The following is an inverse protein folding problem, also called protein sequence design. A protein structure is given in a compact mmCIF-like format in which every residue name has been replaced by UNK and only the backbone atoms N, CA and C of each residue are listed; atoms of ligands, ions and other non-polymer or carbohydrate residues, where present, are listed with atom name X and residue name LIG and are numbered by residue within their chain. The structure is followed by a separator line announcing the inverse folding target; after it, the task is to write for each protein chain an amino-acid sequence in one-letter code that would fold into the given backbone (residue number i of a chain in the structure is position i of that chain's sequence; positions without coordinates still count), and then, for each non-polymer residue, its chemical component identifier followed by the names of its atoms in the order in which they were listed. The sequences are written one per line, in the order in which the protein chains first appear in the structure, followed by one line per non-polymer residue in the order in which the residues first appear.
data_IF_625087916139
#
_entry.id   IF_625087916139
#
_cell.length_a   1.000
_cell.length_b   1.000
_cell.length_c   1.000
_cell.angle_alpha   90.00
_cell.angle_beta   90.00
_cell.angle_gamma   90.00
#
_symmetry.space_group_name_H-M   'P 1'
#
loop_
_entity.id
_entity.type
_entity.pdbx_description
1 polymer ?
#
# COMPACT_ATOMS: atom_id res chain seq x y z
N UNK A 1 -6.10 15.45 -20.48
CA UNK A 1 -6.74 13.77 -20.08
C UNK A 1 -5.29 13.76 -19.24
N UNK A 2 -5.90 13.22 -17.65
CA UNK A 2 -4.84 12.70 -17.21
C UNK A 2 -4.51 11.47 -17.52
N UNK A 3 -4.28 10.54 -18.04
CA UNK A 3 -4.22 9.20 -18.13
C UNK A 3 -3.33 8.26 -16.83
N UNK A 4 -4.58 8.16 -15.65
CA UNK A 4 -4.21 7.42 -14.55
C UNK A 4 -3.74 5.83 -15.12
N UNK A 5 -2.30 5.49 -14.83
CA UNK A 5 -2.31 3.78 -14.53
C UNK A 5 -2.90 2.70 -13.55
N UNK A 6 -4.44 3.36 -13.61
CA UNK A 6 -5.38 2.45 -12.42
C UNK A 6 -5.00 1.00 -13.07
N UNK A 7 -4.67 0.24 -12.48
CA UNK A 7 -4.91 -1.30 -12.53
C UNK A 7 -5.91 -2.11 -11.67
N UNK A 8 -6.68 -2.42 -12.22
CA UNK A 8 -8.19 -2.62 -11.78
C UNK A 8 -7.78 -4.23 -11.82
N UNK A 9 -7.90 -4.77 -9.82
CA UNK A 9 -7.92 -6.29 -9.88
C UNK A 9 -8.88 -6.32 -8.72
N UNK A 10 -9.95 -7.33 -9.99
CA UNK A 10 -11.16 -7.89 -8.83
C UNK A 10 -10.32 -9.42 -8.03
N UNK A 11 -10.07 -9.07 -6.99
CA UNK A 11 -9.80 -10.46 -6.24
C UNK A 11 -10.84 -11.25 -6.74
N UNK A 12 -10.77 -12.12 -7.58
CA UNK A 12 -11.24 -13.45 -8.24
C UNK A 12 -10.42 -13.93 -9.00
N UNK A 13 -9.46 -13.64 -9.12
CA UNK A 13 -8.21 -14.68 -10.25
C UNK A 13 -7.11 -14.19 -9.52
N UNK A 14 -6.40 -15.18 -8.74
CA UNK A 14 -4.98 -15.62 -7.95
C UNK A 14 -3.78 -14.41 -7.84
N UNK A 15 -3.11 -14.53 -6.62
CA UNK A 15 -1.98 -13.62 -6.21
C UNK A 15 -0.94 -13.94 -7.58
N UNK A 16 -0.48 -14.60 -8.51
CA UNK A 16 0.24 -14.89 -9.67
C UNK A 16 0.15 -13.72 -10.47
N UNK A 17 -1.32 -13.72 -10.78
CA UNK A 17 -1.89 -12.51 -11.94
C UNK A 17 -1.33 -11.20 -11.38
N UNK A 18 -1.15 -10.87 -10.17
CA UNK A 18 -0.75 -9.63 -8.98
C UNK A 18 1.13 -9.33 -9.23
N UNK A 19 1.78 -10.92 -8.95
CA UNK A 19 3.14 -10.79 -9.32
C UNK A 19 3.22 -10.59 -10.83
N UNK A 20 2.63 -11.36 -11.88
CA UNK A 20 2.93 -10.79 -13.14
C UNK A 20 2.83 -9.47 -13.58
N UNK A 21 1.69 -8.69 -12.86
CA UNK A 21 1.55 -7.00 -13.23
C UNK A 21 2.70 -6.90 -12.63
N UNK A 22 3.09 -6.58 -11.56
CA UNK A 22 3.94 -5.76 -10.54
C UNK A 22 5.40 -6.07 -11.73
N UNK A 23 5.56 -7.74 -12.45
CA UNK A 23 6.72 -8.16 -12.72
C UNK A 23 6.81 -7.59 -14.34
N UNK A 24 5.48 -7.87 -15.17
CA UNK A 24 5.73 -7.07 -16.31
C UNK A 24 5.79 -5.95 -16.59
N UNK A 25 5.37 -5.06 -15.64
CA UNK A 25 6.11 -3.42 -14.98
C UNK A 25 7.38 -3.29 -14.69
N UNK A 26 8.32 -4.49 -14.40
CA UNK A 26 9.70 -3.98 -13.56
C UNK A 26 10.25 -4.17 -15.15
N UNK A 27 10.06 -5.07 -16.43
CA UNK A 27 10.96 -5.11 -17.35
C UNK A 27 10.50 -3.87 -18.36
N UNK A 28 11.51 -2.29 -17.78
CA UNK A 28 11.50 -1.36 -18.61
C UNK A 28 13.08 -0.59 -18.08
N UNK A 29 14.19 -0.38 -18.45
CA UNK A 29 15.24 -0.23 -18.05
C UNK A 29 15.31 1.42 -17.57
N UNK A 30 14.85 1.68 -16.08
CA UNK A 30 14.67 3.07 -15.38
C UNK A 30 15.73 3.01 -14.42
N UNK A 31 16.65 3.82 -14.23
CA UNK A 31 17.48 3.62 -13.29
C UNK A 31 16.72 3.90 -12.06
N UNK A 32 15.67 3.65 -11.59
CA UNK A 32 15.58 4.17 -10.52
C UNK A 32 14.14 2.77 -11.01
N UNK A 33 13.85 2.28 -9.03
CA UNK A 33 13.06 1.51 -8.88
C UNK A 33 11.26 2.40 -8.70
N UNK A 34 10.24 1.46 -8.47
CA UNK A 34 9.07 1.78 -8.97
C UNK A 34 8.13 2.20 -7.98
N UNK A 35 7.52 2.89 -7.49
CA UNK A 35 6.31 3.44 -6.65
C UNK A 35 5.03 2.59 -6.86
N UNK A 36 4.15 1.47 -5.77
CA UNK A 36 3.23 0.58 -6.12
C UNK A 36 2.25 1.11 -5.09
N UNK A 37 1.03 1.52 -4.67
CA UNK A 37 -0.01 1.52 -3.69
C UNK A 37 -0.95 0.70 -4.13
N UNK A 38 -1.56 -0.22 -2.90
CA UNK A 38 -2.70 -0.85 -3.20
C UNK A 38 -3.49 -0.74 -2.19
N UNK A 39 -4.86 -0.47 -2.53
CA UNK A 39 -6.25 0.09 -2.38
C UNK A 39 -7.58 -0.91 -2.15
N UNK A 40 -8.37 -0.80 -1.69
CA UNK A 40 -9.63 -1.51 -1.66
C UNK A 40 -9.89 -1.36 -0.56
N UNK A 41 -11.79 -2.18 -0.10
CA UNK A 41 -12.56 -2.00 0.57
C UNK A 41 -11.57 -2.43 2.37
N UNK A 42 -11.82 -2.37 3.27
CA UNK A 42 -11.83 -3.07 4.72
C UNK A 42 -12.04 -4.26 4.19
N UNK A 43 -11.15 -5.54 4.80
CA UNK A 43 -11.81 -7.12 4.61
C UNK A 43 -11.46 -7.62 3.10
N UNK A 44 -10.83 -6.54 2.12
CA UNK A 44 -10.94 -7.09 0.50
C UNK A 44 -9.65 -7.92 0.73
N UNK A 45 -8.53 -8.34 2.05
CA UNK A 45 -6.88 -9.06 2.12
C UNK A 45 -6.22 -8.51 1.03
N UNK A 46 -5.84 -7.47 1.36
CA UNK A 46 -4.64 -6.52 1.01
C UNK A 46 -3.57 -7.22 1.73
N UNK A 47 -3.81 -7.36 3.09
CA UNK A 47 -3.10 -7.81 3.73
C UNK A 47 -1.97 -9.15 3.43
N UNK A 48 -3.41 -10.34 3.02
CA UNK A 48 -3.12 -11.32 2.87
C UNK A 48 -2.09 -11.44 1.62
N UNK A 49 -2.36 -10.41 0.47
CA UNK A 49 -1.86 -9.80 -0.51
C UNK A 49 -0.19 -9.62 -0.41
N UNK A 50 -0.47 -8.72 -0.17
CA UNK A 50 0.67 -8.14 0.69
C UNK A 50 2.20 -9.26 0.74
N UNK A 51 1.20 -10.05 2.44
CA UNK A 51 2.27 -11.39 2.98
C UNK A 51 3.03 -12.29 1.52
N UNK A 52 1.68 -12.42 0.84
CA UNK A 52 2.34 -13.67 -0.54
C UNK A 52 2.98 -12.99 -1.23
N UNK A 53 2.75 -11.50 -1.81
CA UNK A 53 3.80 -10.61 -2.76
C UNK A 53 5.45 -11.19 -1.78
N UNK A 54 5.50 -11.05 -0.43
CA UNK A 54 6.61 -10.71 -0.62
C UNK A 54 7.15 -12.05 -0.35
N UNK A 55 6.35 -13.18 -0.37
CA UNK A 55 7.34 -14.67 -0.38
C UNK A 55 7.51 -14.54 -2.00
N UNK A 56 6.92 -14.36 -2.72
CA UNK A 56 6.62 -14.31 -4.19
C UNK A 56 8.20 -13.73 -5.10
N UNK A 57 7.76 -12.10 -4.70
CA UNK A 57 8.83 -11.48 -5.27
C UNK A 57 9.37 -10.54 -4.09
N UNK A 58 10.76 -11.69 -3.68
CA UNK A 58 11.71 -11.45 -2.47
C UNK A 58 12.19 -9.89 -2.91
N UNK A 59 12.41 -9.28 -4.20
CA UNK A 59 12.95 -8.12 -4.55
C UNK A 59 11.90 -6.93 -4.15
N UNK A 60 11.31 -7.44 -3.73
CA UNK A 60 9.91 -6.06 -4.06
C UNK A 60 9.80 -5.47 -2.23
N UNK A 61 10.05 -4.70 -2.47
CA UNK A 61 10.35 -4.02 -0.95
C UNK A 61 8.83 -3.42 -0.38
N UNK A 62 8.19 -4.17 0.49
CA UNK A 62 7.05 -3.75 1.62
C UNK A 62 7.12 -2.43 2.73
N UNK A 63 6.59 -1.25 2.10
CA UNK A 63 6.90 -0.79 3.33
C UNK A 63 6.60 -0.64 4.32
N UNK A 64 6.50 -1.12 5.35
CA UNK A 64 5.74 -0.99 6.84
C UNK A 64 5.65 0.54 6.76
N UNK A 65 3.99 0.82 6.72
CA UNK A 65 3.62 2.30 7.37
C UNK A 65 3.70 2.46 9.42
N UNK A 66 3.70 3.54 9.17
CA UNK A 66 3.67 4.69 10.47
C UNK A 66 2.23 4.44 11.30
N UNK A 67 1.62 4.14 11.96
CA UNK A 67 0.43 4.14 12.28
C UNK A 67 0.34 4.18 13.76
N UNK A 68 -0.67 5.43 13.94
CA UNK A 68 -0.98 5.56 15.50
C UNK A 68 -2.17 4.57 16.09
N UNK A 69 -1.89 3.52 15.91
CA UNK A 69 -2.88 2.53 16.51
C UNK A 69 -1.83 1.58 17.16
N UNK A 70 -2.04 0.64 18.26
CA UNK A 70 -1.25 -0.15 19.09
C UNK A 70 -1.01 -1.25 18.00
N UNK A 71 0.11 -1.52 18.21
CA UNK A 71 0.25 -3.29 17.76
C UNK A 71 -0.09 -4.19 18.58
N UNK A 72 -1.59 -4.98 17.93
CA UNK A 72 -2.16 -5.91 18.43
C UNK A 72 -2.05 -7.03 17.74
N UNK A 73 -1.06 -6.94 16.94
CA UNK A 73 -0.62 -8.71 16.44
C UNK A 73 -1.91 -8.67 14.75
N UNK A 74 -3.10 -8.19 14.98
CA UNK A 74 -3.98 -7.87 13.84
C UNK A 74 -4.00 -7.36 12.64
N UNK A 75 -3.65 -7.57 11.63
CA UNK A 75 -3.52 -7.15 10.49
C UNK A 75 -2.01 -7.26 10.00
N UNK A 76 -1.73 -5.93 9.06
CA UNK A 76 -0.33 -5.49 8.59
C UNK A 76 0.75 -6.17 9.21
N UNK A 77 1.73 -6.01 9.39
CA UNK A 77 3.45 -5.59 10.09
C UNK A 77 3.13 -3.98 9.37
N UNK A 78 3.12 -3.50 10.59
CA UNK A 78 3.47 -2.05 10.31
C UNK A 78 3.85 -1.23 11.58
N UNK A 79 4.34 -0.33 12.25
CA UNK A 79 5.39 0.41 13.38
C UNK A 79 4.49 1.55 13.65
N UNK A 80 4.29 0.83 15.00
CA UNK A 80 3.33 1.13 15.61
C UNK A 80 3.57 3.00 16.12
N UNK A 81 2.98 3.89 16.56
CA UNK A 81 3.56 5.12 16.48
C UNK A 81 2.67 5.70 17.57
N UNK A 82 2.92 6.82 18.57
CA UNK A 82 1.99 8.02 19.14
C UNK A 82 1.73 8.45 18.47
N UNK A 83 0.08 9.43 18.90
CA UNK A 83 -0.01 10.69 17.93
C UNK A 83 0.87 12.14 18.25
N UNK A 84 1.49 11.95 18.96
CA UNK A 84 2.56 12.68 19.49
C UNK A 84 3.81 12.62 18.66
N UNK A 85 4.08 11.71 18.20
CA UNK A 85 5.46 11.05 17.39
C UNK A 85 5.26 11.42 16.43
N UNK A 86 3.92 11.31 15.73
CA UNK A 86 3.05 11.04 14.58
C UNK A 86 3.49 12.47 13.87
N UNK A 87 2.95 13.15 14.57
CA UNK A 87 3.12 14.67 14.58
C UNK A 87 4.17 15.64 14.58
N UNK A 88 5.15 15.12 15.52
CA UNK A 88 6.35 15.28 15.00
C UNK A 88 7.39 14.89 13.64
N UNK A 89 7.10 13.52 13.60
CA UNK A 89 7.59 13.33 12.16
C UNK A 89 6.40 13.63 11.23
N UNK A 90 6.18 13.81 11.19
CA UNK A 90 5.20 15.01 10.14
C UNK A 90 5.62 16.08 10.00
N UNK A 91 5.92 16.97 11.01
CA UNK A 91 6.30 18.33 11.24
C UNK A 91 7.82 18.34 10.51
N UNK A 92 8.82 17.09 11.03
CA UNK A 92 10.41 17.31 10.36
C UNK A 92 10.30 16.28 8.99
N UNK A 93 8.93 16.62 8.13
CA UNK A 93 9.03 16.24 6.85
C UNK A 93 9.15 14.44 6.64
N UNK A 94 9.05 13.65 7.78
CA UNK A 94 10.05 12.43 7.50
C UNK A 94 8.75 11.49 7.05
N UNK A 95 7.58 11.84 6.37
CA UNK A 95 6.41 11.02 5.57
C UNK A 95 6.35 11.63 4.44
N UNK A 96 6.15 10.64 3.18
CA UNK A 96 6.47 10.76 1.35
C UNK A 96 4.87 11.21 1.49
N UNK A 97 3.80 10.35 2.25
CA UNK A 97 2.71 10.34 2.39
C UNK A 97 1.88 10.39 3.62
N UNK A 98 1.17 11.19 3.89
CA UNK A 98 0.46 11.09 5.26
C UNK A 98 -1.01 11.34 5.31
N UNK A 99 -1.65 10.51 6.13
CA UNK A 99 -3.23 10.74 6.06
C UNK A 99 -3.98 10.66 7.31
N UNK A 100 -5.20 11.27 7.51
CA UNK A 100 -6.12 10.44 8.71
C UNK A 100 -7.40 9.96 8.35
N UNK A 101 -7.49 8.42 9.34
CA UNK A 101 -8.81 7.89 8.52
C UNK A 101 -9.20 6.74 9.54
N UNK A 102 -10.41 6.67 10.37
CA UNK A 102 -11.23 6.14 11.27
C UNK A 102 -10.49 6.66 12.93
N UNK A 103 -10.07 8.20 12.98
CA UNK A 103 -9.16 8.58 13.87
C UNK A 103 -8.01 8.26 14.58
N UNK A 104 -7.29 7.26 13.20
CA UNK A 104 -6.30 7.02 13.30
C UNK A 104 -5.34 7.67 12.49
N UNK A 105 -4.12 7.80 12.58
CA UNK A 105 -2.81 8.59 11.55
C UNK A 105 -2.17 7.64 10.85
N UNK A 106 -1.96 7.68 9.69
CA UNK A 106 -1.24 6.60 8.46
C UNK A 106 -0.06 7.77 8.23
N UNK A 107 1.08 6.95 8.20
CA UNK A 107 2.59 7.52 7.23
C UNK A 107 3.37 6.81 6.51
N UNK A 108 3.94 7.15 5.02
CA UNK A 108 4.63 5.88 4.69
C UNK A 108 5.69 7.05 4.45
N UNK A 109 7.05 6.38 5.37
CA UNK A 109 7.68 7.01 5.49
C UNK A 109 8.70 7.10 4.19
N UNK A 110 9.15 8.57 4.32
CA UNK A 110 10.08 9.30 3.01
C UNK A 110 11.76 8.23 2.66
N UNK A 111 12.30 7.42 3.71
CA UNK A 111 13.07 6.57 3.29
C UNK A 111 13.26 5.49 2.39
N UNK A 112 11.68 5.31 2.03
CA UNK A 112 11.75 3.89 0.79
C UNK A 112 11.74 4.90 -0.47
N UNK A 113 12.05 6.30 -0.81
CA UNK A 113 12.56 6.86 -1.58
C UNK A 113 13.90 6.76 -2.00
N UNK A 114 14.74 5.92 -0.59
CA UNK A 114 16.24 5.27 -1.12
C UNK A 114 16.22 4.01 -1.88
N UNK A 115 15.18 3.36 -1.65
CA UNK A 115 15.01 2.07 -2.09
C UNK A 115 15.10 1.99 -3.78
N UNK A 116 14.03 3.48 -3.50
CA UNK A 116 13.40 3.54 -5.19
C UNK A 116 14.55 4.16 -6.06
N UNK A 117 15.47 5.35 -5.51
CA UNK A 117 16.90 5.32 -6.28
C UNK A 117 17.66 4.36 -6.23
N UNK A 118 17.93 3.11 -5.25
CA UNK A 118 18.54 1.95 -5.29
C UNK A 118 18.05 0.90 -6.55
N UNK A 119 17.49 1.20 -7.23
CA UNK A 119 16.61 0.88 -8.56
C UNK A 119 15.47 -0.02 -7.90
N UNK A 120 14.96 -0.58 -6.54
CA UNK A 120 14.28 -1.42 -5.69
C UNK A 120 12.89 -0.96 -6.15
N UNK A 121 11.98 -1.59 -6.68
CA UNK A 121 10.46 -1.48 -6.74
C UNK A 121 9.69 -1.37 -4.68
N UNK A 122 8.96 -0.82 -4.81
CA UNK A 122 8.44 -0.33 -3.78
C UNK A 122 6.93 -0.37 -3.18
N UNK A 123 6.36 -1.45 -2.68
CA UNK A 123 4.73 -1.42 -2.41
C UNK A 123 4.25 -0.70 -0.81
N UNK A 124 3.44 0.05 -0.71
CA UNK A 124 2.66 -0.14 0.44
C UNK A 124 1.32 0.17 0.55
N UNK A 125 0.64 -0.06 1.23
CA UNK A 125 -1.16 -0.17 1.66
C UNK A 125 -1.53 1.05 1.62
N UNK A 126 -2.42 1.60 0.83
CA UNK A 126 -2.83 2.75 0.26
C UNK A 126 -4.35 3.36 1.39
N UNK A 127 -4.75 4.05 0.98
CA UNK A 127 -6.26 4.28 1.09
C UNK A 127 -6.54 4.93 -0.84
N UNK A 128 -7.78 4.46 -0.41
CA UNK A 128 -8.65 4.98 -1.69
C UNK A 128 -8.81 6.17 -1.98
N UNK A 129 -9.27 6.94 -0.34
CA UNK A 129 -9.99 8.68 -0.72
C UNK A 129 -8.11 9.60 -0.39
N UNK A 130 -6.60 9.03 -0.68
CA UNK A 130 -5.75 9.77 -0.53
C UNK A 130 -4.74 9.64 -1.74
N UNK A 131 -5.14 9.16 -2.73
CA UNK A 131 -5.09 8.29 -4.38
C UNK A 131 -4.54 10.13 -5.05
N UNK A 132 -5.74 10.89 -4.97
CA UNK A 132 -5.53 12.30 -5.67
C UNK A 132 -4.06 12.72 -5.09
N UNK A 133 -4.29 13.12 -3.44
CA UNK A 133 -3.16 14.29 -2.91
C UNK A 133 -2.05 13.03 -3.33
N UNK A 134 -1.71 11.59 -3.39
CA UNK A 134 -0.83 10.62 -3.59
C UNK A 134 -0.01 11.07 -4.65
N UNK A 135 -0.98 11.27 -5.85
CA UNK A 135 -0.91 11.25 -7.24
C UNK A 135 -0.06 12.63 -7.86
N UNK A 136 -0.82 13.97 -6.74
CA UNK A 136 -0.33 15.31 -7.07
C UNK A 136 1.27 14.98 -6.40
N UNK A 137 1.49 14.52 -5.27
CA UNK A 137 2.85 14.62 -4.46
C UNK A 137 3.78 13.43 -5.32
N UNK A 138 3.18 12.34 -6.16
CA UNK A 138 4.04 11.54 -6.79
C UNK A 138 3.65 11.26 -8.32
N UNK A 139 3.78 11.66 -9.48
CA UNK A 139 2.93 11.33 -10.47
C UNK A 139 3.32 10.18 -10.74
N UNK A 140 4.07 9.10 -10.73
CA UNK A 140 4.73 8.09 -11.41
C UNK A 140 4.32 6.94 -10.37
N UNK A 141 3.44 7.71 -9.65
CA UNK A 141 2.65 5.99 -8.43
C UNK A 141 1.68 5.47 -9.27
N UNK A 142 1.85 4.10 -9.26
CA UNK A 142 1.28 2.71 -9.96
C UNK A 142 0.45 2.60 -8.86
N UNK A 143 -1.10 1.97 -9.16
CA UNK A 143 -2.42 1.88 -7.90
C UNK A 143 -2.56 0.58 -8.42
N UNK A 144 -2.52 -0.82 -7.51
CA UNK A 144 -3.16 -1.75 -7.45
C UNK A 144 -4.43 -1.70 -6.86
N UNK A 145 -5.87 -1.61 -7.74
CA UNK A 145 -6.71 -1.61 -7.31
C UNK A 145 -7.39 -3.03 -6.62
N UNK A 146 -7.85 -3.34 -5.58
CA UNK A 146 -8.51 -4.78 -4.81
C UNK A 146 -9.93 -4.53 -4.33
N UNK A 147 -10.47 -5.16 -5.50
CA UNK A 147 -11.97 -5.29 -5.42
C UNK A 147 -12.33 -7.06 -5.06
N UNK A 148 -13.11 -7.08 -4.42
CA UNK A 148 -14.10 -8.29 -3.90
C UNK A 148 -15.31 -7.96 -3.98
N UNK A 149 -15.86 -9.11 -4.67
CA UNK A 149 -17.73 -9.44 -4.47
C UNK A 149 -18.20 -8.86 -3.28
N UNK A 150 -19.34 -8.12 -3.57
CA UNK A 150 -20.24 -7.57 -1.79
C UNK A 150 -20.32 -8.81 -1.13
N UNK A 151 -20.86 -9.98 -1.63
CA UNK A 151 -21.32 -11.01 -1.18
C UNK A 151 -20.16 -11.72 -0.28
N UNK A 152 -18.74 -11.76 -1.02
CA UNK A 152 -17.79 -12.62 -0.48
C UNK A 152 -17.30 -11.13 1.23
N UNK A 153 -17.49 -9.88 0.62
CA UNK A 153 -16.81 -9.14 1.87
C UNK A 153 -17.61 -9.03 2.50
N UNK A 154 -19.03 -9.49 2.52
CA UNK A 154 -19.87 -9.06 3.84
C UNK A 154 -19.92 -10.74 4.43
N UNK A 155 -19.98 -11.70 3.80
CA UNK A 155 -19.00 -13.05 4.78
C UNK A 155 -18.07 -13.09 5.53
N UNK A 156 -16.61 -12.50 4.64
CA UNK A 156 -15.38 -12.30 5.38
C UNK A 156 -15.82 -11.43 6.59
N UNK A 157 -16.50 -10.17 6.86
CA UNK A 157 -16.68 -9.00 7.89
C UNK A 157 -17.46 -9.98 8.75
N UNK A 158 -18.09 -10.47 8.72
CA UNK A 158 -19.54 -11.60 9.43
C UNK A 158 -18.39 -12.67 10.40
N UNK A 159 -17.51 -13.65 9.75
CA UNK A 159 -16.68 -14.66 10.40
C UNK A 159 -15.82 -13.61 11.51
N UNK A 160 -15.65 -12.21 11.11
CA UNK A 160 -14.51 -11.41 11.83
C UNK A 160 -15.35 -10.58 13.41
N UNK A 161 -16.73 -10.90 13.10
CA UNK A 161 -17.54 -9.95 14.42
C UNK A 161 -18.11 -9.01 14.36
N UNK A 162 -17.88 -8.29 12.55
CA UNK A 162 -17.70 -7.09 12.17
C UNK A 162 -19.20 -7.08 11.13
#
# INVERSE_FOLDING_TARGET
MIRWRVIWYAIAKSISLICLAVLTMTNGGKRNGRLFTIVGPSGSGKDSLLNGLATRLPALKIVQRYITRPQDGIGECHCPTSQSMFDRLARDDAFLFSWRAHGLSYGIPRSCLEDLKAGKDVIFNGSRHEIDGMLETFPDLSIIWVSVSPDILASRLHQRGR
#
